data_IF_612094571675
#
_entry.id   IF_612094571675
#
_cell.length_a   1.000
_cell.length_b   1.000
_cell.length_c   1.000
_cell.angle_alpha   90.00
_cell.angle_beta   90.00
_cell.angle_gamma   90.00
#
_symmetry.space_group_name_H-M   'P 1'
#
loop_
_entity.id
_entity.type
_entity.pdbx_description
1 polymer ?
#
# COMPACT_ATOMS: atom_id res chain seq x y z
N UNK A 1 -22.54 45.27 2.70
CA UNK A 1 -22.97 43.85 2.53
C UNK A 1 -22.61 42.52 1.85
N UNK A 2 -21.89 43.17 0.47
CA UNK A 2 -21.22 41.37 -0.50
C UNK A 2 -19.86 41.69 -0.14
N UNK A 3 -19.01 42.64 0.72
CA UNK A 3 -17.72 41.92 0.96
C UNK A 3 -17.72 40.38 1.69
N UNK A 4 -18.76 40.57 2.75
CA UNK A 4 -19.16 39.92 4.34
C UNK A 4 -19.26 38.60 3.87
N UNK A 5 -20.32 38.76 2.97
CA UNK A 5 -20.93 37.08 2.08
C UNK A 5 -19.58 36.38 1.03
N UNK A 6 -19.27 37.33 0.56
CA UNK A 6 -17.69 36.80 -0.43
C UNK A 6 -16.86 36.51 0.15
N UNK A 7 -16.17 36.68 1.06
CA UNK A 7 -15.87 36.13 2.35
C UNK A 7 -15.88 34.90 3.25
N UNK A 8 -17.33 34.78 3.18
CA UNK A 8 -18.18 33.64 4.05
C UNK A 8 -18.06 32.55 2.97
N UNK A 9 -18.43 32.80 1.83
CA UNK A 9 -18.22 31.66 0.64
C UNK A 9 -16.94 31.35 0.54
N UNK A 10 -15.77 32.08 0.04
CA UNK A 10 -14.45 31.67 0.43
C UNK A 10 -14.19 30.92 1.51
N UNK A 11 -14.87 31.05 2.70
CA UNK A 11 -14.29 30.16 3.51
C UNK A 11 -15.18 28.98 3.73
N UNK A 12 -16.02 28.58 3.19
CA UNK A 12 -16.79 27.36 2.48
C UNK A 12 -16.06 26.82 1.50
N UNK A 13 -15.77 27.17 0.60
CA UNK A 13 -15.13 26.28 -0.10
C UNK A 13 -13.30 26.25 0.17
N UNK A 14 -12.98 26.88 0.83
CA UNK A 14 -11.70 26.04 1.07
C UNK A 14 -11.97 24.89 2.37
N UNK A 15 -12.98 24.54 2.75
CA UNK A 15 -13.06 23.38 3.74
C UNK A 15 -14.24 22.78 2.56
N UNK A 16 -14.00 22.80 1.74
CA UNK A 16 -14.55 21.50 0.72
C UNK A 16 -13.16 20.72 0.54
N UNK A 17 -12.61 19.76 1.59
CA UNK A 17 -11.49 19.08 1.36
C UNK A 17 -11.50 18.28 0.13
N UNK A 18 -10.33 18.66 -0.35
CA UNK A 18 -10.45 17.47 -1.67
C UNK A 18 -10.08 15.83 -1.14
N UNK A 19 -10.57 15.33 -1.40
CA UNK A 19 -10.53 14.20 -0.81
C UNK A 19 -9.86 13.51 -1.28
N UNK A 20 -9.13 12.74 -1.11
CA UNK A 20 -7.97 11.77 -1.96
C UNK A 20 -8.31 11.34 -2.52
N UNK A 21 -8.17 11.11 -4.53
CA UNK A 21 -8.10 9.85 -5.23
C UNK A 21 -7.49 9.04 -5.51
N UNK A 22 -7.75 7.68 -5.35
CA UNK A 22 -6.81 6.39 -5.96
C UNK A 22 -6.80 5.66 -6.39
N UNK A 23 -5.99 4.64 -7.42
CA UNK A 23 -6.55 3.39 -7.92
C UNK A 23 -7.44 2.47 -6.68
N UNK A 24 -8.12 1.59 -7.05
CA UNK A 24 -8.99 0.82 -6.51
C UNK A 24 -9.17 -0.12 -7.38
N UNK A 25 -8.99 -1.61 -6.81
CA UNK A 25 -9.04 -2.99 -7.57
C UNK A 25 -8.22 -3.76 -6.63
N UNK A 26 -8.93 -5.30 -6.79
CA UNK A 26 -8.36 -6.40 -6.36
C UNK A 26 -8.07 -7.27 -8.18
N UNK A 27 -6.87 -7.45 -8.77
CA UNK A 27 -6.37 -7.88 -9.83
C UNK A 27 -5.51 -8.93 -9.66
N UNK A 28 -5.72 -9.90 -10.65
CA UNK A 28 -5.19 -11.05 -10.71
C UNK A 28 -4.37 -11.40 -12.16
N UNK A 29 -4.85 -10.47 -12.95
CA UNK A 29 -4.13 -10.27 -14.35
C UNK A 29 -3.57 -9.24 -14.60
N UNK A 30 -3.49 -8.36 -13.53
CA UNK A 30 -2.51 -6.88 -13.41
C UNK A 30 -2.87 -5.37 -14.31
N UNK A 31 -4.60 -5.85 -14.63
CA UNK A 31 -4.87 -4.37 -15.00
C UNK A 31 -5.52 -3.83 -13.89
N UNK A 32 -5.78 -2.79 -13.41
CA UNK A 32 -5.84 -1.63 -12.47
C UNK A 32 -6.68 -0.09 -13.02
N UNK A 33 -7.31 -0.19 -13.49
CA UNK A 33 -7.59 1.48 -14.54
C UNK A 33 -8.92 1.96 -13.07
N UNK A 34 -9.67 1.45 -12.85
CA UNK A 34 -10.74 1.54 -11.79
C UNK A 34 -10.38 2.93 -10.37
N UNK A 35 -10.59 4.31 -10.40
CA UNK A 35 -10.26 5.33 -9.23
C UNK A 35 -11.73 5.44 -8.69
N UNK A 36 -11.36 5.68 -6.92
CA UNK A 36 -12.28 6.31 -6.09
C UNK A 36 -11.77 7.42 -5.45
N UNK A 37 -12.59 7.95 -4.88
CA UNK A 37 -12.37 9.03 -3.65
C UNK A 37 -12.50 8.32 -2.43
N UNK A 38 -11.52 8.67 -1.68
CA UNK A 38 -10.78 8.32 -0.67
C UNK A 38 -12.06 8.73 0.82
N UNK A 39 -12.63 7.89 1.56
CA UNK A 39 -13.14 8.51 2.91
C UNK A 39 -12.24 9.35 3.33
N UNK A 40 -12.71 10.53 4.55
CA UNK A 40 -11.77 11.22 4.95
C UNK A 40 -10.54 10.89 5.86
N UNK A 41 -10.47 9.84 6.71
CA UNK A 41 -10.06 8.47 7.25
C UNK A 41 -8.78 8.02 7.03
N UNK A 42 -9.28 7.74 5.21
CA UNK A 42 -8.09 6.96 4.54
C UNK A 42 -7.54 8.58 3.52
N UNK A 43 -6.04 8.71 4.27
CA UNK A 43 -5.44 9.66 4.06
C UNK A 43 -4.59 9.54 2.97
N UNK A 44 -4.22 7.79 2.54
CA UNK A 44 -2.88 7.91 1.82
C UNK A 44 -3.59 6.45 0.55
N UNK A 45 -2.91 6.50 -0.32
CA UNK A 45 -3.65 5.62 -1.54
C UNK A 45 -2.09 4.45 -1.07
N UNK A 46 -2.68 2.91 -1.28
CA UNK A 46 -1.98 1.55 -1.14
C UNK A 46 -2.08 1.01 -3.11
N UNK A 47 -0.38 0.68 -3.18
CA UNK A 47 -0.51 -0.27 -3.67
C UNK A 47 0.37 -1.59 -2.79
N UNK A 48 -0.33 -2.62 -3.58
CA UNK A 48 0.28 -4.13 -2.98
C UNK A 48 0.40 -4.97 -3.74
N UNK A 49 1.28 -6.30 -3.81
CA UNK A 49 1.21 -7.29 -4.68
C UNK A 49 2.03 -8.68 -3.87
N UNK A 50 1.39 -9.28 -3.78
CA UNK A 50 1.40 -10.74 -3.00
C UNK A 50 1.60 -11.59 -4.21
N UNK A 51 2.80 -12.78 -4.40
CA UNK A 51 2.85 -13.85 -4.87
C UNK A 51 2.63 -15.12 -3.93
N UNK A 52 1.25 -15.43 -4.95
CA UNK A 52 0.76 -16.55 -3.92
C UNK A 52 0.94 -17.89 -4.47
N UNK A 53 1.08 -18.80 -4.30
CA UNK A 53 1.12 -20.24 -4.76
C UNK A 53 0.77 -20.57 -6.61
N UNK A 54 -0.63 -19.87 -6.77
CA UNK A 54 -1.53 -19.66 -7.96
C UNK A 54 -1.36 -18.63 -9.04
N UNK A 55 -1.02 -17.51 -8.15
CA UNK A 55 -0.95 -16.20 -9.41
C UNK A 55 -0.51 -15.18 -8.42
N UNK A 56 0.25 -14.15 -8.58
CA UNK A 56 0.47 -12.67 -8.30
C UNK A 56 -0.63 -11.95 -8.20
N UNK A 57 -1.29 -11.64 -7.01
CA UNK A 57 -2.39 -10.51 -6.64
C UNK A 57 -1.84 -9.21 -6.56
N UNK A 58 -2.57 -8.59 -7.18
CA UNK A 58 -1.96 -6.87 -6.87
C UNK A 58 -3.70 -6.09 -6.22
N UNK A 59 -3.57 -5.28 -5.22
CA UNK A 59 -4.11 -4.55 -5.00
C UNK A 59 -4.08 -2.98 -4.48
N UNK A 60 -4.73 -2.04 -5.02
CA UNK A 60 -5.11 -1.10 -4.82
C UNK A 60 -5.99 -0.57 -4.18
N UNK A 61 -5.83 0.34 -3.61
CA UNK A 61 -7.14 1.37 -2.90
C UNK A 61 -6.62 2.56 -1.65
N UNK A 62 -7.36 3.08 -1.23
CA UNK A 62 -7.68 3.87 0.07
C UNK A 62 -6.54 3.23 1.15
N UNK A 63 -6.04 3.64 2.29
CA UNK A 63 -5.35 3.14 2.92
C UNK A 63 -5.44 4.24 4.03
N UNK A 64 -5.21 3.83 5.41
CA UNK A 64 -4.51 4.87 6.59
C UNK A 64 -3.42 5.27 7.02
N UNK A 65 -2.93 6.76 7.09
CA UNK A 65 -1.71 7.09 7.33
C UNK A 65 -0.53 5.80 7.80
N UNK A 66 -0.91 5.12 8.77
CA UNK A 66 -0.14 4.03 9.02
C UNK A 66 -0.56 2.80 8.35
N UNK A 67 0.32 3.24 6.76
CA UNK A 67 0.29 2.41 5.73
C UNK A 67 1.98 2.12 5.48
N UNK A 68 2.35 1.17 6.03
CA UNK A 68 4.14 0.72 5.95
C UNK A 68 4.13 0.88 4.21
N UNK A 69 5.38 1.22 3.75
CA UNK A 69 5.77 0.71 2.54
C UNK A 69 6.95 -0.67 2.42
N UNK A 70 7.16 -1.63 1.58
CA UNK A 70 8.22 -2.28 1.93
C UNK A 70 8.36 -3.57 1.39
N UNK A 71 8.85 -4.61 1.43
CA UNK A 71 8.97 -5.94 1.31
C UNK A 71 8.47 -6.80 2.25
N UNK A 72 7.76 -7.78 2.41
CA UNK A 72 7.64 -9.45 3.28
C UNK A 72 7.94 -10.40 2.47
N UNK A 73 8.88 -10.95 3.16
CA UNK A 73 8.41 -13.04 3.19
C UNK A 73 7.87 -13.42 4.31
N UNK A 74 6.91 -14.34 4.24
CA UNK A 74 6.14 -14.93 5.31
C UNK A 74 6.79 -16.56 5.02
N UNK A 75 7.75 -16.91 4.24
CA UNK A 75 8.21 -18.52 3.69
C UNK A 75 6.97 -19.08 2.81
N UNK A 76 5.68 -18.95 3.42
CA UNK A 76 4.97 -19.15 2.02
C UNK A 76 3.98 -18.41 1.37
N UNK A 77 4.48 -17.35 1.13
CA UNK A 77 4.26 -16.42 0.32
C UNK A 77 4.97 -14.95 0.19
N UNK A 78 5.16 -14.11 -0.40
CA UNK A 78 6.26 -12.96 -0.24
C UNK A 78 5.32 -11.95 -0.98
N UNK A 79 5.11 -10.28 -0.48
CA UNK A 79 4.26 -9.56 -0.39
C UNK A 79 5.82 -8.15 -0.76
N UNK A 80 4.67 -7.11 -1.32
CA UNK A 80 5.69 -6.16 -1.34
C UNK A 80 4.21 -4.74 -1.68
N UNK A 81 4.52 -3.58 -0.88
CA UNK A 81 3.79 -2.70 -0.82
C UNK A 81 4.34 -1.44 -0.73
N UNK A 82 3.64 -0.02 -1.04
CA UNK A 82 4.21 0.82 -1.56
C UNK A 82 2.72 2.16 -1.21
N UNK A 83 3.20 3.07 -0.10
CA UNK A 83 2.08 4.08 0.44
C UNK A 83 2.22 5.28 -0.11
N UNK A 84 1.43 6.38 -0.67
CA UNK A 84 1.43 7.70 -1.08
C UNK A 84 0.45 8.13 -0.63
N UNK A 85 0.53 9.83 -0.52
CA UNK A 85 0.02 10.42 -0.29
C UNK A 85 -0.90 11.70 -1.11
N UNK A 86 -0.53 11.62 -2.47
CA UNK A 86 -1.49 12.14 -3.35
C UNK A 86 -1.93 11.66 -4.33
N UNK A 87 -3.33 12.45 -5.11
CA UNK A 87 -3.86 11.85 -5.98
C UNK A 87 -3.09 10.99 -7.26
N UNK A 88 -4.10 9.21 -6.95
CA UNK A 88 -3.79 8.45 -8.26
C UNK A 88 -2.88 8.09 -7.94
N UNK A 89 -1.20 8.04 -7.32
CA UNK A 89 0.09 7.84 -6.87
C UNK A 89 0.22 6.56 -6.74
N UNK A 90 -0.81 5.05 -6.20
CA UNK A 90 -0.62 4.21 -6.38
C UNK A 90 -0.47 3.46 -7.56
N UNK A 91 -0.38 3.97 -8.27
CA UNK A 91 0.52 3.61 -9.47
C UNK A 91 1.93 3.49 -9.95
N UNK A 92 2.59 4.05 -9.36
CA UNK A 92 3.98 3.74 -9.02
C UNK A 92 4.24 2.16 -9.18
N UNK A 93 5.92 2.14 -9.59
CA UNK A 93 6.23 0.57 -9.24
C UNK A 93 6.25 0.32 -7.63
N UNK A 94 6.31 -0.73 -7.44
CA UNK A 94 6.35 -1.57 -6.10
C UNK A 94 7.52 -1.42 -6.01
N UNK A 95 8.37 -1.15 -4.78
CA UNK A 95 9.77 -1.95 -4.69
C UNK A 95 10.40 -2.78 -5.11
N UNK A 96 11.33 -3.22 -5.57
CA UNK A 96 11.00 -4.52 -6.66
C UNK A 96 11.63 -5.34 -5.47
N UNK A 97 10.53 -6.51 -5.61
CA UNK A 97 10.92 -7.68 -5.39
C UNK A 97 12.20 -8.55 -5.70
N UNK A 98 13.58 -7.71 -5.47
CA UNK A 98 14.77 -8.61 -5.34
C UNK A 98 14.63 -9.91 -5.21
N UNK A 99 15.08 -11.20 -5.40
CA UNK A 99 15.28 -12.14 -5.16
C UNK A 99 17.00 -11.93 -4.88
N UNK A 100 17.64 -11.38 -4.83
CA UNK A 100 18.77 -10.56 -4.10
C UNK A 100 19.04 -10.96 -2.57
N UNK A 101 19.64 -12.15 -2.28
CA UNK A 101 19.96 -12.03 -1.28
C UNK A 101 20.36 -11.48 -0.61
N UNK A 102 19.97 -10.68 1.17
CA UNK A 102 20.97 -9.68 1.86
C UNK A 102 21.77 -10.34 2.97
N UNK A 103 21.75 -11.68 2.99
CA UNK A 103 22.77 -12.43 4.69
C UNK A 103 21.60 -12.07 5.50
N UNK A 104 20.38 -11.75 5.70
CA UNK A 104 19.54 -12.24 6.80
C UNK A 104 18.74 -13.09 6.74
N UNK A 105 18.20 -14.00 7.69
CA UNK A 105 17.89 -15.28 8.02
C UNK A 105 16.48 -14.69 9.03
N UNK A 106 15.05 -15.15 8.78
CA UNK A 106 14.40 -15.17 9.88
C UNK A 106 13.05 -15.87 10.23
N UNK A 107 13.11 -16.57 11.18
CA UNK A 107 11.90 -17.62 11.76
C UNK A 107 10.63 -17.26 10.99
N UNK A 108 9.72 -18.76 10.56
CA UNK A 108 8.67 -18.33 10.41
C UNK A 108 7.98 -19.16 10.90
N UNK A 109 6.88 -19.84 11.02
CA UNK A 109 5.78 -20.44 11.32
C UNK A 109 4.98 -20.82 10.49
N UNK A 110 4.76 -22.19 10.27
CA UNK A 110 4.09 -23.22 9.44
C UNK A 110 3.11 -23.81 10.26
N UNK A 111 2.09 -23.56 10.23
CA UNK A 111 1.12 -24.05 11.28
C UNK A 111 1.79 -23.80 12.86
N UNK A 112 1.96 -25.01 13.42
CA UNK A 112 2.31 -24.85 15.35
C UNK A 112 4.00 -25.03 15.20
N UNK A 113 4.68 -25.17 13.41
CA UNK A 113 5.83 -25.45 13.54
C UNK A 113 6.77 -23.86 13.18
N UNK A 114 7.13 -23.05 14.42
CA UNK A 114 7.91 -21.82 14.78
C UNK A 114 9.56 -21.83 14.04
N UNK A 115 10.29 -23.14 13.92
CA UNK A 115 11.80 -23.35 13.69
C UNK A 115 11.98 -23.43 12.67
N UNK A 116 10.68 -23.13 11.11
CA UNK A 116 11.59 -23.05 9.65
C UNK A 116 11.82 -21.54 9.84
N UNK A 117 12.76 -21.24 8.39
CA UNK A 117 13.63 -20.05 8.59
C UNK A 117 13.68 -19.63 6.69
N UNK A 118 13.48 -18.46 6.90
CA UNK A 118 13.75 -18.06 5.38
C UNK A 118 14.70 -16.98 5.07
N UNK A 119 15.25 -17.10 4.17
CA UNK A 119 16.33 -15.96 3.49
C UNK A 119 15.65 -14.81 3.37
N UNK A 120 16.18 -13.67 4.53
CA UNK A 120 15.33 -12.24 3.23
C UNK A 120 16.16 -11.83 2.10
N UNK A 121 15.78 -11.12 1.26
CA UNK A 121 16.27 -10.41 0.20
C UNK A 121 15.85 -8.92 0.10
N UNK A 122 16.68 -7.84 -0.68
CA UNK A 122 16.51 -6.84 -0.75
C UNK A 122 16.62 -5.99 0.24
N UNK A 123 15.65 -5.18 0.51
CA UNK A 123 15.33 -4.60 1.63
C UNK A 123 14.60 -5.21 2.79
N UNK A 124 14.26 -6.29 2.98
CA UNK A 124 13.98 -7.20 3.85
C UNK A 124 14.23 -7.19 5.44
N UNK A 125 14.66 -6.41 5.99
CA UNK A 125 15.93 -5.57 6.98
C UNK A 125 15.61 -6.81 8.43
N UNK A 126 14.25 -6.55 8.67
CA UNK A 126 13.96 -7.22 9.97
C UNK A 126 13.14 -8.36 9.63
N UNK A 127 13.28 -8.97 11.02
CA UNK A 127 11.97 -10.02 11.05
C UNK A 127 10.51 -9.65 11.73
N UNK A 128 9.37 -10.65 11.39
CA UNK A 128 8.24 -10.33 12.22
C UNK A 128 8.28 -11.31 13.42
N UNK A 129 7.77 -11.14 14.38
CA UNK A 129 7.63 -11.98 15.66
C UNK A 129 6.15 -12.92 15.19
#
# INVERSE_FOLDING_TARGET
MDLQISIFLLFILFTAGHSLSCYECLSLTGSCTQTSQCPTELTNCLNAKFNVYVAPVTVRGCAPSVCASGSINLGFGRGSSLCCNTDLCNDQKLPDLTNAPNGKTCYFCDGNTCSNTVNCSGSEDRCLV
#
